data_IF_315545125658
#
_entry.id   IF_315545125658
#
_cell.length_a   1.000
_cell.length_b   1.000
_cell.length_c   1.000
_cell.angle_alpha   90.00
_cell.angle_beta   90.00
_cell.angle_gamma   90.00
#
_symmetry.space_group_name_H-M   'P 1'
#
loop_
_entity.id
_entity.type
_entity.pdbx_description
1 polymer ?
#
# COMPACT_ATOMS: atom_id res chain seq x y z
N UNK A 1 19.90 1.53 40.62
CA UNK A 1 19.36 2.44 40.05
C UNK A 1 18.74 1.36 39.22
N UNK A 2 17.25 1.28 38.38
CA UNK A 2 16.12 0.32 38.34
C UNK A 2 16.81 0.43 36.26
N UNK A 3 17.36 -0.68 36.38
CA UNK A 3 17.48 -1.45 35.16
C UNK A 3 16.71 -1.43 33.63
N UNK A 4 16.34 -0.15 32.94
CA UNK A 4 14.93 -0.38 32.30
C UNK A 4 15.60 -1.49 31.07
N UNK A 5 15.14 -2.59 30.63
CA UNK A 5 14.92 -3.41 29.50
C UNK A 5 14.20 -3.32 28.57
N UNK A 6 14.66 -3.12 27.14
CA UNK A 6 13.92 -3.20 26.28
C UNK A 6 14.51 -4.43 25.44
N UNK A 7 13.08 -4.55 24.79
CA UNK A 7 12.94 -5.85 23.68
C UNK A 7 12.39 -5.43 22.58
N UNK A 8 12.90 -5.46 21.49
CA UNK A 8 12.79 -5.33 20.51
C UNK A 8 12.00 -6.66 19.65
N UNK A 9 11.20 -6.55 18.75
CA UNK A 9 10.29 -8.27 18.05
C UNK A 9 9.89 -7.53 17.05
N UNK A 10 10.07 -8.28 15.84
CA UNK A 10 9.19 -8.15 14.78
C UNK A 10 7.78 -8.62 15.16
N UNK A 11 6.69 -8.56 14.47
CA UNK A 11 5.44 -9.26 14.30
C UNK A 11 5.73 -10.52 14.22
N UNK A 12 6.03 -11.33 13.05
CA UNK A 12 5.92 -12.41 12.54
C UNK A 12 6.41 -13.30 13.30
N UNK A 13 7.67 -12.96 14.53
CA UNK A 13 8.45 -13.88 15.28
C UNK A 13 7.52 -13.97 16.61
N UNK A 14 7.23 -12.91 17.05
CA UNK A 14 6.13 -12.86 18.59
C UNK A 14 5.43 -14.13 18.89
N UNK A 15 4.78 -15.00 17.63
CA UNK A 15 4.41 -16.31 18.31
C UNK A 15 5.00 -17.66 18.22
N UNK A 16 6.24 -17.33 17.63
CA UNK A 16 7.47 -18.16 17.80
C UNK A 16 7.91 -18.43 18.97
N UNK A 17 8.06 -17.40 19.63
CA UNK A 17 8.44 -16.85 21.27
C UNK A 17 7.76 -16.91 22.06
N UNK A 18 7.36 -18.02 22.15
CA UNK A 18 6.51 -18.52 23.59
C UNK A 18 6.89 -17.99 24.86
N UNK A 19 8.12 -17.77 25.49
CA UNK A 19 8.90 -17.06 26.82
C UNK A 19 8.11 -15.52 26.36
N UNK A 20 7.83 -15.01 25.45
CA UNK A 20 6.77 -13.54 25.80
C UNK A 20 6.06 -13.89 26.89
N UNK A 21 4.92 -15.39 26.57
CA UNK A 21 4.01 -15.26 27.55
C UNK A 21 4.11 -15.82 29.28
N UNK A 22 5.28 -15.76 28.80
CA UNK A 22 6.15 -16.06 30.83
C UNK A 22 6.37 -14.39 31.51
N UNK A 23 6.43 -13.44 30.44
CA UNK A 23 6.57 -12.25 31.28
C UNK A 23 5.69 -11.76 31.55
N UNK A 24 5.79 -11.08 33.11
CA UNK A 24 4.81 -10.45 33.72
C UNK A 24 5.45 -8.94 33.94
N UNK A 25 4.70 -8.05 34.60
CA UNK A 25 4.77 -6.45 35.17
C UNK A 25 5.54 -6.01 33.74
N UNK A 26 5.01 -6.07 32.26
CA UNK A 26 6.03 -5.60 31.18
C UNK A 26 4.62 -4.29 30.79
N UNK A 27 4.99 -3.18 29.30
CA UNK A 27 4.56 -2.21 29.08
C UNK A 27 4.54 -3.07 27.41
N UNK A 28 3.50 -3.10 26.99
CA UNK A 28 3.86 -3.75 26.03
C UNK A 28 3.38 -2.33 24.61
N UNK A 29 4.60 -1.90 23.74
CA UNK A 29 4.09 -1.37 23.06
C UNK A 29 4.43 -2.00 21.72
N UNK A 30 2.95 -1.17 20.52
CA UNK A 30 2.84 -1.95 19.25
C UNK A 30 3.06 -0.70 18.37
N UNK A 31 4.36 -0.48 17.71
CA UNK A 31 4.08 0.47 15.93
C UNK A 31 3.58 -0.33 15.55
N UNK A 32 2.81 0.49 14.42
CA UNK A 32 1.59 0.25 13.27
C UNK A 32 1.07 -1.04 14.36
N UNK A 33 -0.03 -0.63 15.09
CA UNK A 33 -0.98 -1.49 15.67
C UNK A 33 -1.83 -1.89 14.96
N UNK A 34 -2.14 -1.33 13.58
CA UNK A 34 -3.25 -2.11 12.67
C UNK A 34 -2.63 -3.44 11.85
N UNK A 35 -1.46 -3.80 12.57
CA UNK A 35 -0.90 -5.31 12.05
C UNK A 35 -1.76 -6.43 12.94
N UNK A 36 -2.34 -5.95 14.11
CA UNK A 36 -3.28 -6.87 14.77
C UNK A 36 -4.44 -7.15 14.16
N UNK A 37 -5.11 -6.01 13.48
CA UNK A 37 -6.58 -5.60 13.08
C UNK A 37 -7.41 -7.26 12.90
N UNK A 38 -6.60 -8.05 12.23
CA UNK A 38 -7.28 -9.37 11.90
C UNK A 38 -6.89 -10.21 13.11
N UNK A 39 -7.74 -10.38 13.88
CA UNK A 39 -7.71 -11.36 15.20
C UNK A 39 -7.75 -12.60 15.10
N UNK A 40 -8.25 -13.39 13.90
CA UNK A 40 -7.76 -14.80 13.70
C UNK A 40 -6.18 -14.84 12.86
N UNK A 41 -5.18 -13.68 12.74
CA UNK A 41 -3.74 -14.25 12.46
C UNK A 41 -2.93 -14.51 13.64
N UNK A 42 -2.34 -15.28 13.56
CA UNK A 42 -1.47 -16.28 14.48
C UNK A 42 -0.90 -15.29 15.26
N UNK A 43 -0.31 -13.92 14.68
CA UNK A 43 0.49 -12.83 15.50
C UNK A 43 -0.58 -12.18 16.11
N UNK A 44 -1.80 -11.84 15.61
CA UNK A 44 -2.92 -10.94 16.65
C UNK A 44 -3.25 -12.09 17.31
N UNK A 45 -3.52 -13.43 17.53
CA UNK A 45 -4.08 -13.97 18.67
C UNK A 45 -3.35 -14.18 19.68
N UNK A 46 -1.67 -14.18 19.15
CA UNK A 46 -1.15 -14.44 20.39
C UNK A 46 -0.27 -13.37 21.31
N UNK A 47 -0.74 -11.97 20.62
CA UNK A 47 -0.78 -10.95 21.38
C UNK A 47 -1.68 -10.30 21.85
N UNK A 48 -3.28 -10.93 22.03
CA UNK A 48 -4.11 -10.88 22.75
C UNK A 48 -4.56 -11.13 23.62
N UNK A 49 -3.03 -12.70 23.47
CA UNK A 49 -3.28 -13.65 24.40
C UNK A 49 -1.80 -13.34 25.93
N UNK A 50 -1.34 -12.35 25.47
CA UNK A 50 -0.16 -11.66 26.26
C UNK A 50 -0.80 -10.77 27.59
N UNK A 51 -0.82 -11.04 28.82
CA UNK A 51 -0.73 -10.08 29.99
C UNK A 51 0.09 -8.92 30.15
N UNK A 52 0.19 -8.15 29.63
CA UNK A 52 0.80 -6.65 29.89
C UNK A 52 0.33 -5.60 31.23
N UNK A 53 1.10 -5.24 31.87
CA UNK A 53 1.05 -4.34 32.80
C UNK A 53 -0.04 -3.19 32.20
N UNK A 54 0.71 -2.76 31.06
CA UNK A 54 0.53 -1.51 30.46
C UNK A 54 0.82 -1.73 29.02
N UNK A 55 0.02 -0.61 27.91
CA UNK A 55 -0.50 -0.91 26.74
C UNK A 55 -0.26 0.58 26.12
N UNK A 56 0.99 0.80 24.76
CA UNK A 56 0.57 1.61 24.24
C UNK A 56 0.69 0.87 22.83
N UNK A 57 -0.06 1.30 21.89
CA UNK A 57 -0.60 1.42 20.66
C UNK A 57 -0.32 2.94 19.97
N UNK A 58 0.97 2.01 18.68
CA UNK A 58 1.24 3.32 17.80
C UNK A 58 0.21 3.10 16.56
N UNK A 59 -0.43 3.81 15.60
CA UNK A 59 -0.54 3.88 14.56
C UNK A 59 -0.70 4.78 13.60
N UNK A 60 -0.40 5.43 12.11
CA UNK A 60 -0.77 6.67 11.59
C UNK A 60 -2.66 6.41 11.26
N UNK A 61 -2.68 4.82 10.72
CA UNK A 61 -3.99 4.49 10.09
C UNK A 61 -4.89 2.87 11.12
N UNK A 62 -5.01 3.51 12.07
CA UNK A 62 -5.67 2.91 13.33
C UNK A 62 -6.87 1.72 12.58
N UNK A 63 -7.94 2.36 11.90
CA UNK A 63 -8.76 1.70 11.38
C UNK A 63 -8.40 1.12 9.96
N UNK A 64 -7.57 1.48 9.28
CA UNK A 64 -7.22 1.33 7.73
C UNK A 64 -8.75 1.96 6.94
N UNK A 65 -9.80 2.71 7.44
CA UNK A 65 -10.89 2.89 6.79
C UNK A 65 -12.01 1.82 7.44
N UNK A 66 -11.65 1.38 8.41
CA UNK A 66 -12.46 0.37 8.77
C UNK A 66 -13.14 0.04 10.54
N UNK A 67 -13.49 0.71 10.49
CA UNK A 67 -13.97 0.49 12.25
C UNK A 67 -14.27 -0.77 12.88
N UNK A 68 -14.62 -1.95 11.98
CA UNK A 68 -14.39 -3.05 12.42
C UNK A 68 -13.51 -3.74 12.53
N UNK A 69 -12.34 -2.96 12.11
CA UNK A 69 -10.95 -3.84 12.58
C UNK A 69 -10.08 -3.43 14.17
N UNK A 70 -11.26 -2.12 14.79
CA UNK A 70 -10.80 -1.44 15.61
C UNK A 70 -10.42 -2.84 16.72
N UNK A 71 -11.64 -3.83 16.53
CA UNK A 71 -11.80 -4.46 18.09
C UNK A 71 -10.87 -5.29 18.56
N UNK A 72 -9.63 -5.64 18.04
CA UNK A 72 -8.64 -6.05 18.67
C UNK A 72 -7.64 -4.94 19.60
N UNK A 73 -7.54 -3.74 18.44
CA UNK A 73 -7.01 -2.66 19.35
C UNK A 73 -7.82 -2.04 21.18
N UNK A 74 -8.86 -2.35 20.89
CA UNK A 74 -9.90 -1.95 21.89
C UNK A 74 -9.92 -2.86 22.97
N UNK A 75 -9.54 -4.46 22.59
CA UNK A 75 -9.49 -5.31 23.63
C UNK A 75 -7.95 -5.11 24.37
N UNK A 76 -7.03 -4.85 23.93
CA UNK A 76 -5.47 -4.54 24.45
C UNK A 76 -5.31 -3.37 25.33
N UNK A 77 -6.70 -2.26 24.83
CA UNK A 77 -6.67 -0.74 25.82
C UNK A 77 -7.66 -1.38 26.88
N UNK A 78 -8.16 -2.27 26.95
CA UNK A 78 -8.68 -2.86 28.08
C UNK A 78 -10.04 -2.79 28.28
N UNK A 79 -10.79 -2.20 27.07
CA UNK A 79 -12.25 -2.20 26.36
C UNK A 79 -12.80 -3.79 26.86
N UNK A 80 -13.45 -4.27 27.42
CA UNK A 80 -13.81 -5.89 27.31
C UNK A 80 -14.61 -5.86 26.82
N UNK A 81 -15.17 -5.46 25.02
CA UNK A 81 -16.29 -6.05 25.00
C UNK A 81 -16.44 -7.36 23.82
N UNK A 82 -17.09 -8.17 23.97
CA UNK A 82 -17.26 -9.37 22.63
C UNK A 82 -17.11 -8.69 21.20
N UNK A 83 -16.90 -9.43 20.65
CA UNK A 83 -16.63 -9.11 19.19
C UNK A 83 -17.90 -8.83 18.52
N UNK A 84 -18.87 -9.72 18.77
CA UNK A 84 -20.56 -9.49 18.32
C UNK A 84 -21.12 -8.65 19.19
N UNK A 85 -21.04 -8.01 20.23
CA UNK A 85 -21.44 -6.92 20.72
C UNK A 85 -20.82 -5.61 19.94
N UNK A 86 -19.43 -5.44 20.20
CA UNK A 86 -18.81 -4.31 18.87
C UNK A 86 -19.78 -4.51 17.35
N UNK A 87 -19.84 -5.65 17.26
CA UNK A 87 -20.22 -5.72 15.55
C UNK A 87 -21.69 -4.57 15.58
N UNK A 88 -22.42 -5.21 16.22
CA UNK A 88 -23.83 -5.19 16.62
C UNK A 88 -24.05 -3.55 16.93
N UNK A 89 -23.09 -3.03 17.82
CA UNK A 89 -23.15 -1.85 18.26
C UNK A 89 -23.17 -0.69 16.67
N UNK A 90 -21.66 -1.17 16.28
CA UNK A 90 -20.88 -0.09 15.49
C UNK A 90 -20.82 -0.34 14.19
N UNK A 91 -21.64 -1.60 13.41
CA UNK A 91 -20.91 -1.97 12.08
C UNK A 91 -22.29 -2.21 11.49
N UNK A 92 -22.75 -1.65 10.29
CA UNK A 92 -23.92 -1.57 9.71
C UNK A 92 -23.69 -2.84 8.70
N UNK A 93 -24.63 -3.86 8.16
CA UNK A 93 -24.50 -5.16 7.57
C UNK A 93 -26.38 -5.42 7.35
N UNK A 94 -26.14 -6.06 5.84
CA UNK A 94 -26.99 -6.53 5.09
C UNK A 94 -26.47 -7.75 4.72
N UNK A 95 -27.80 -8.71 4.75
CA UNK A 95 -27.66 -10.31 3.99
C UNK A 95 -27.41 -9.74 2.22
N UNK A 96 -26.54 -10.59 1.60
CA UNK A 96 -27.01 -10.57 0.44
C UNK A 96 -26.56 -11.69 -0.02
N UNK A 97 -27.26 -12.48 -0.96
CA UNK A 97 -26.67 -13.91 -1.79
C UNK A 97 -25.72 -13.83 -2.90
N UNK A 98 -24.96 -15.01 -2.84
CA UNK A 98 -23.47 -14.83 -3.80
C UNK A 98 -23.09 -16.39 -3.98
N UNK A 99 -23.34 -16.23 -5.41
CA UNK A 99 -23.42 -17.78 -5.49
C UNK A 99 -24.20 -18.56 -4.96
N UNK A 100 -25.52 -18.47 -4.35
CA UNK A 100 -26.17 -19.12 -3.63
C UNK A 100 -25.95 -19.57 -2.18
N UNK A 101 -24.88 -18.91 -1.95
CA UNK A 101 -24.60 -18.60 -0.60
C UNK A 101 -25.08 -16.81 -0.07
N UNK A 102 -25.70 -17.27 1.57
CA UNK A 102 -26.32 -15.95 1.97
C UNK A 102 -24.54 -15.70 2.90
N UNK A 103 -24.20 -14.03 2.30
CA UNK A 103 -23.02 -13.40 2.86
C UNK A 103 -23.79 -12.56 3.37
N UNK A 104 -23.05 -11.93 4.91
CA UNK A 104 -23.02 -10.65 5.86
C UNK A 104 -22.52 -9.86 4.93
N UNK A 105 -22.99 -8.54 4.02
CA UNK A 105 -21.80 -7.36 3.74
C UNK A 105 -22.11 -6.43 4.48
N UNK A 106 -21.00 -5.58 4.94
CA UNK A 106 -20.30 -4.21 5.48
C UNK A 106 -21.57 -3.48 4.84
N UNK A 107 -22.19 -2.46 5.05
CA UNK A 107 -22.78 -1.36 4.37
C UNK A 107 -22.39 -0.17 4.75
N UNK A 108 -22.08 -0.47 5.89
CA UNK A 108 -21.85 0.80 6.80
C UNK A 108 -21.17 0.50 8.16
N UNK A 109 -21.21 1.90 8.86
CA UNK A 109 -20.86 2.28 10.48
C UNK A 109 -21.89 3.57 10.99
N UNK A 110 -22.38 2.74 12.34
CA UNK A 110 -23.19 3.43 13.06
C UNK A 110 -22.42 4.11 14.09
N UNK A 111 -23.55 4.69 14.89
CA UNK A 111 -23.06 5.30 16.34
C UNK A 111 -21.32 5.65 16.74
N UNK A 112 -20.87 6.49 16.12
CA UNK A 112 -19.19 6.40 15.17
C UNK A 112 -18.78 7.46 16.34
N UNK A 113 -19.62 8.12 16.90
CA UNK A 113 -19.30 9.47 18.19
C UNK A 113 -18.88 8.77 19.02
N UNK A 114 -20.11 7.82 19.81
CA UNK A 114 -19.89 6.93 20.67
C UNK A 114 -18.68 5.88 20.98
N UNK A 115 -18.47 5.33 19.54
CA UNK A 115 -17.10 4.86 19.16
C UNK A 115 -16.03 5.49 19.79
N UNK A 116 -15.83 6.77 19.29
CA UNK A 116 -14.85 7.58 19.28
C UNK A 116 -14.81 8.21 20.76
N UNK A 117 -16.00 8.29 21.66
CA UNK A 117 -15.93 8.45 23.28
C UNK A 117 -15.47 6.89 24.07
N UNK A 118 -15.82 6.14 23.29
CA UNK A 118 -15.33 5.08 24.56
C UNK A 118 -13.84 4.46 24.02
N UNK A 119 -13.56 5.08 22.65
CA UNK A 119 -11.78 4.84 22.75
C UNK A 119 -11.08 6.00 23.76
N UNK A 120 -11.76 7.28 23.66
CA UNK A 120 -10.76 8.39 24.21
C UNK A 120 -11.02 8.24 25.96
N UNK A 121 -12.08 7.30 26.47
CA UNK A 121 -12.47 7.12 27.91
C UNK A 121 -11.12 5.62 27.98
N UNK A 122 -10.82 5.29 27.04
CA UNK A 122 -9.39 4.32 27.23
C UNK A 122 -8.06 4.82 26.59
N UNK A 123 -8.26 5.80 26.39
CA UNK A 123 -7.00 6.79 26.22
C UNK A 123 -6.54 6.78 25.09
N UNK A 124 -7.05 6.70 24.33
CA UNK A 124 -6.64 6.85 22.77
C UNK A 124 -6.71 8.25 22.26
N UNK A 125 -5.79 8.81 21.66
CA UNK A 125 -5.42 10.22 21.32
C UNK A 125 -5.26 10.11 20.04
N UNK A 126 -6.20 10.73 19.54
CA UNK A 126 -6.57 11.71 17.87
C UNK A 126 -5.88 13.06 17.91
N UNK A 127 -4.23 12.73 17.22
CA UNK A 127 -4.10 14.24 16.52
C UNK A 127 -3.22 14.13 15.28
N UNK A 128 -3.71 15.27 14.23
CA UNK A 128 -3.15 15.57 13.18
C UNK A 128 -1.76 16.32 13.77
N UNK A 129 -1.37 16.51 12.00
CA UNK A 129 0.04 17.10 12.14
C UNK A 129 -0.12 18.63 12.32
N UNK A 130 -1.25 18.98 12.26
CA UNK A 130 -1.44 20.78 12.44
C UNK A 130 -2.16 20.81 14.25
N UNK A 131 -2.48 19.19 14.52
CA UNK A 131 -2.78 19.82 16.39
C UNK A 131 -1.50 19.80 17.07
N UNK A 132 -0.46 19.10 16.32
CA UNK A 132 0.74 18.53 17.19
C UNK A 132 1.69 20.22 16.89
N UNK A 133 1.41 20.93 15.96
CA UNK A 133 1.58 22.22 15.76
C UNK A 133 3.23 21.92 14.67
N UNK A 134 3.03 20.83 13.85
CA UNK A 134 4.14 20.80 13.15
C UNK A 134 3.51 21.44 11.80
N UNK A 135 4.91 21.95 10.86
CA UNK A 135 4.44 22.70 9.93
C UNK A 135 5.16 21.90 8.96
N UNK A 136 4.49 21.16 8.02
CA UNK A 136 5.17 20.16 6.83
C UNK A 136 5.12 21.27 5.65
N UNK A 137 5.75 21.22 5.37
CA UNK A 137 5.32 21.67 3.08
C UNK A 137 4.71 21.54 2.44
N UNK A 138 4.47 22.11 1.69
CA UNK A 138 2.98 22.03 0.85
C UNK A 138 3.42 20.74 -0.27
N UNK A 139 2.52 19.99 -0.41
CA UNK A 139 2.14 18.54 -1.09
C UNK A 139 1.20 18.74 -2.79
N UNK A 140 1.56 18.55 -3.25
CA UNK A 140 0.63 18.70 -5.06
C UNK A 140 0.73 17.26 -5.63
N UNK A 141 -0.58 17.22 -5.67
CA UNK A 141 -0.76 15.76 -6.49
C UNK A 141 -0.96 16.02 -8.44
N UNK A 142 -0.06 15.64 -8.93
CA UNK A 142 0.12 15.64 -10.38
C UNK A 142 -0.45 14.44 -10.82
N UNK A 143 -1.78 14.25 -11.43
CA UNK A 143 -2.31 12.87 -12.73
C UNK A 143 -1.34 13.26 -14.11
N UNK A 144 -0.61 12.41 -14.26
CA UNK A 144 0.14 12.24 -15.45
C UNK A 144 -0.62 11.07 -16.42
N UNK A 145 -1.69 11.64 -17.18
CA UNK A 145 -2.40 10.94 -18.17
C UNK A 145 -1.82 9.98 -19.33
N UNK A 146 -1.68 8.67 -19.21
CA UNK A 146 -1.03 7.74 -20.11
C UNK A 146 -2.23 7.37 -20.72
N UNK A 147 -2.12 7.10 -22.74
CA UNK A 147 -2.94 6.06 -23.18
C UNK A 147 -3.20 5.21 -22.60
N UNK A 148 -4.40 4.38 -22.50
CA UNK A 148 -4.51 2.73 -21.78
C UNK A 148 -3.67 2.08 -23.42
N UNK A 149 -3.18 0.96 -23.46
CA UNK A 149 -2.52 0.01 -24.37
C UNK A 149 -3.83 -0.72 -24.70
N UNK A 150 -3.96 -0.70 -26.29
CA UNK A 150 -4.82 -1.39 -27.23
C UNK A 150 -5.63 -2.93 -26.62
N UNK A 151 -4.33 -3.74 -25.92
CA UNK A 151 -4.51 -4.59 -25.79
C UNK A 151 -5.54 -4.58 -24.93
N UNK A 152 -5.68 -4.10 -23.94
CA UNK A 152 -6.57 -3.64 -22.12
C UNK A 152 -7.63 -3.81 -22.77
N UNK A 153 -8.51 -2.95 -24.07
CA UNK A 153 -9.60 -2.89 -24.50
C UNK A 153 -10.03 -4.08 -25.19
N UNK A 154 -8.92 -5.26 -25.84
CA UNK A 154 -9.48 -6.54 -26.19
C UNK A 154 -9.64 -7.42 -24.95
N UNK A 155 -8.70 -7.65 -24.18
CA UNK A 155 -8.57 -8.20 -22.93
C UNK A 155 -10.14 -7.79 -22.12
N UNK A 156 -10.42 -6.62 -22.26
CA UNK A 156 -11.68 -6.16 -21.31
C UNK A 156 -13.21 -6.48 -22.16
N UNK A 157 -12.97 -6.75 -23.07
CA UNK A 157 -14.17 -7.27 -24.26
C UNK A 157 -13.64 -8.27 -24.42
N UNK A 158 -12.71 -9.19 -24.81
CA UNK A 158 -12.60 -10.59 -24.58
C UNK A 158 -12.17 -12.09 -23.70
N UNK A 159 -11.91 -11.08 -22.72
CA UNK A 159 -11.08 -11.36 -21.41
C UNK A 159 -10.34 -12.48 -21.55
N UNK A 160 -9.31 -12.60 -22.78
CA UNK A 160 -8.37 -13.26 -23.43
C UNK A 160 -7.21 -12.10 -23.98
N UNK A 161 -6.08 -12.19 -24.13
CA UNK A 161 -5.43 -11.67 -24.76
C UNK A 161 -3.77 -11.87 -24.75
N UNK A 162 -3.13 -12.40 -26.01
CA UNK A 162 -1.81 -12.58 -25.85
C UNK A 162 -0.85 -11.32 -25.35
N UNK A 163 0.30 -11.05 -24.82
CA UNK A 163 1.08 -10.34 -24.52
C UNK A 163 2.86 -10.95 -25.15
N UNK A 164 3.55 -9.82 -24.88
CA UNK A 164 5.27 -10.08 -25.73
C UNK A 164 5.52 -9.83 -24.31
N UNK A 165 5.99 -10.83 -23.82
CA UNK A 165 6.82 -10.76 -22.41
C UNK A 165 8.23 -10.44 -22.67
N UNK A 166 8.87 -10.38 -23.69
CA UNK A 166 10.34 -9.79 -24.75
C UNK A 166 10.46 -8.22 -24.94
N UNK A 167 9.14 -7.99 -25.47
CA UNK A 167 9.52 -6.70 -26.36
C UNK A 167 8.24 -5.87 -25.99
N UNK A 168 8.49 -4.98 -24.97
CA UNK A 168 7.73 -4.24 -24.66
C UNK A 168 8.41 -2.79 -25.27
N UNK A 169 8.78 -2.65 -26.46
CA UNK A 169 8.99 -1.42 -26.76
C UNK A 169 10.85 -2.04 -26.93
N UNK A 170 11.12 -1.63 -28.53
CA UNK A 170 12.77 -0.84 -28.52
C UNK A 170 12.88 0.22 -28.31
N UNK A 171 12.85 0.67 -26.68
CA UNK A 171 13.89 1.35 -26.48
C UNK A 171 15.31 0.16 -26.85
N UNK A 172 16.02 1.20 -27.84
CA UNK A 172 17.43 0.51 -28.07
C UNK A 172 18.51 0.96 -26.50
N UNK A 173 18.02 -0.05 -25.42
CA UNK A 173 18.39 -0.61 -24.57
C UNK A 173 19.15 -1.51 -25.07
N UNK A 174 21.06 -1.12 -24.93
CA UNK A 174 21.74 -2.30 -25.18
C UNK A 174 21.31 -3.67 -25.11
N UNK A 175 20.95 -4.35 -26.42
CA UNK A 175 20.58 -5.67 -26.64
C UNK A 175 21.72 -7.02 -26.04
N UNK A 176 22.65 -6.46 -25.07
CA UNK A 176 23.45 -7.50 -24.17
C UNK A 176 22.58 -7.31 -22.35
N UNK A 177 21.39 -6.64 -22.26
CA UNK A 177 20.62 -6.51 -21.32
C UNK A 177 19.52 -7.46 -21.32
N UNK A 178 19.02 -8.00 -21.99
CA UNK A 178 18.01 -9.08 -21.70
C UNK A 178 19.08 -10.28 -22.48
N UNK A 179 19.28 -10.72 -21.32
CA UNK A 179 19.10 -12.62 -21.95
C UNK A 179 18.38 -13.09 -22.49
N UNK A 180 19.02 -13.51 -23.55
CA UNK A 180 18.10 -14.41 -24.94
C UNK A 180 17.03 -13.66 -25.50
N UNK A 181 17.05 -13.44 -26.82
CA UNK A 181 15.93 -12.95 -27.56
C UNK A 181 14.75 -14.12 -28.19
N UNK A 182 14.41 -14.42 -26.84
CA UNK A 182 13.05 -15.68 -26.57
C UNK A 182 11.57 -14.79 -26.84
N UNK A 183 11.02 -14.16 -27.73
CA UNK A 183 10.04 -13.80 -27.90
C UNK A 183 8.76 -14.74 -27.23
N UNK A 184 8.33 -15.07 -25.68
CA UNK A 184 7.60 -15.84 -25.20
C UNK A 184 6.27 -14.70 -25.18
N UNK A 185 5.61 -15.64 -25.80
CA UNK A 185 3.98 -15.30 -25.89
C UNK A 185 3.85 -15.73 -24.64
N UNK A 186 2.87 -15.05 -23.75
CA UNK A 186 2.16 -15.30 -22.82
C UNK A 186 0.85 -14.95 -23.05
N UNK A 187 -0.10 -15.56 -22.76
CA UNK A 187 -1.73 -15.41 -22.42
C UNK A 187 -2.16 -15.06 -21.22
N UNK A 188 -3.30 -14.05 -21.57
CA UNK A 188 -3.35 -13.46 -20.34
C UNK A 188 -5.52 -13.82 -20.00
N UNK A 189 -5.65 -15.06 -19.24
CA UNK A 189 -6.96 -14.80 -19.36
C UNK A 189 -7.63 -14.60 -17.78
N UNK A 190 -8.92 -13.87 -18.46
CA UNK A 190 -9.02 -13.33 -17.22
C UNK A 190 -10.89 -14.08 -16.93
N UNK A 191 -10.75 -15.10 -16.84
CA UNK A 191 -11.85 -16.79 -16.08
C UNK A 191 -12.14 -15.91 -14.70
N UNK A 192 -11.78 -15.17 -14.42
CA UNK A 192 -12.13 -15.28 -13.02
C UNK A 192 -12.25 -13.63 -12.51
N UNK A 193 -13.00 -13.09 -12.00
CA UNK A 193 -12.68 -11.55 -11.58
C UNK A 193 -11.75 -10.55 -10.70
N UNK A 194 -10.84 -12.14 -9.83
CA UNK A 194 -9.78 -11.80 -9.42
C UNK A 194 -8.61 -11.39 -10.74
N UNK A 195 -8.37 -12.77 -11.38
CA UNK A 195 -7.10 -12.41 -12.25
C UNK A 195 -7.93 -11.57 -13.62
N UNK A 196 -8.94 -11.51 -13.79
CA UNK A 196 -9.79 -9.76 -14.82
C UNK A 196 -9.10 -8.88 -14.36
N UNK A 197 -9.34 -8.41 -12.84
CA UNK A 197 -9.27 -7.31 -12.16
C UNK A 197 -6.99 -7.19 -12.37
N UNK A 198 -6.81 -8.36 -12.35
CA UNK A 198 -4.85 -8.44 -11.85
C UNK A 198 -4.75 -7.93 -13.18
N UNK A 199 -5.03 -8.72 -14.33
CA UNK A 199 -4.40 -8.12 -15.51
C UNK A 199 -4.55 -6.58 -16.13
N UNK A 200 -5.79 -6.72 -15.82
CA UNK A 200 -6.55 -5.10 -16.32
C UNK A 200 -5.06 -4.09 -15.42
N UNK A 201 -4.85 -4.43 -14.96
CA UNK A 201 -4.21 -3.29 -13.55
C UNK A 201 -2.66 -3.49 -14.60
N UNK A 202 -1.68 -4.89 -15.30
CA UNK A 202 -1.18 -5.19 -16.00
C UNK A 202 -0.80 -4.16 -17.21
N UNK A 203 -2.01 -4.48 -17.52
CA UNK A 203 -2.12 -3.85 -19.01
C UNK A 203 -2.43 -2.52 -19.18
N UNK A 204 -2.52 -1.81 -17.74
CA UNK A 204 -2.28 -0.24 -17.60
C UNK A 204 -1.26 0.02 -17.54
N UNK A 205 -0.26 -0.86 -16.70
CA UNK A 205 1.43 -0.86 -16.21
C UNK A 205 2.07 -1.52 -17.03
N UNK A 206 2.12 -2.58 -16.82
CA UNK A 206 3.56 -3.77 -16.68
C UNK A 206 3.58 -3.74 -18.76
N UNK A 207 2.26 -4.05 -19.47
CA UNK A 207 2.16 -3.82 -20.85
C UNK A 207 1.87 -2.43 -21.61
N UNK A 208 2.38 -1.47 -21.41
CA UNK A 208 2.02 -0.58 -21.56
C UNK A 208 3.45 0.68 -22.05
N UNK A 209 3.20 0.25 -23.49
CA UNK A 209 4.71 1.25 -23.51
C UNK A 209 4.80 3.15 -23.49
N UNK A 210 3.38 3.56 -23.55
CA UNK A 210 3.02 4.90 -23.42
C UNK A 210 3.54 4.81 -21.78
N UNK A 211 3.06 4.21 -20.62
CA UNK A 211 3.71 4.41 -19.45
C UNK A 211 5.11 4.62 -19.68
N UNK A 212 5.55 3.58 -19.39
CA UNK A 212 6.91 4.12 -19.93
C UNK A 212 8.07 4.76 -20.00
N UNK A 213 7.02 5.62 -21.56
CA UNK A 213 7.91 6.66 -22.20
C UNK A 213 7.53 8.07 -21.14
N UNK A 214 6.17 8.16 -20.49
CA UNK A 214 5.94 9.05 -19.14
C UNK A 214 6.68 9.15 -18.34
N UNK A 215 7.03 7.97 -17.76
CA UNK A 215 8.05 7.59 -16.80
C UNK A 215 9.21 8.04 -16.98
N UNK A 216 9.80 7.84 -18.04
CA UNK A 216 11.30 8.32 -18.87
C UNK A 216 11.60 9.74 -18.29
N UNK A 217 10.16 10.10 -19.56
CA UNK A 217 10.63 11.91 -19.33
C UNK A 217 10.24 12.52 -18.16
N UNK A 218 9.59 12.25 -17.02
CA UNK A 218 9.32 12.41 -16.13
C UNK A 218 11.06 12.25 -14.69
N UNK A 219 11.78 11.42 -15.40
CA UNK A 219 12.77 10.49 -14.79
C UNK A 219 13.64 12.02 -15.43
N UNK A 220 14.10 12.45 -16.95
CA UNK A 220 14.54 13.18 -17.41
C UNK A 220 14.32 14.57 -17.38
N UNK A 221 12.69 14.45 -16.50
CA UNK A 221 12.65 16.10 -16.33
C UNK A 221 13.23 16.82 -14.79
N UNK A 222 13.98 16.43 -14.17
CA UNK A 222 14.73 16.41 -12.98
C UNK A 222 16.06 15.63 -12.27
N UNK A 223 16.98 16.72 -11.90
CA UNK A 223 18.41 15.42 -11.23
C UNK A 223 17.94 15.51 -10.15
N UNK A 224 16.75 15.45 -9.25
CA UNK A 224 16.07 15.71 -7.99
C UNK A 224 16.40 14.20 -7.75
N UNK A 225 16.43 13.64 -6.31
CA UNK A 225 15.94 12.17 -5.80
C UNK A 225 14.56 12.09 -6.09
N UNK A 226 14.94 10.87 -6.76
CA UNK A 226 13.18 10.16 -7.32
C UNK A 226 12.86 8.85 -6.19
N UNK A 227 11.72 8.99 -5.66
CA UNK A 227 10.76 7.84 -5.10
C UNK A 227 9.49 7.03 -5.86
N UNK A 228 10.08 5.71 -6.21
CA UNK A 228 9.20 5.51 -7.32
C UNK A 228 8.07 4.18 -6.55
N UNK A 229 6.75 4.25 -6.38
CA UNK A 229 6.64 3.03 -5.80
C UNK A 229 5.69 2.08 -7.61
N UNK A 230 5.97 0.95 -7.37
CA UNK A 230 5.04 -0.17 -7.87
C UNK A 230 4.65 -1.47 -7.31
N UNK A 231 3.86 -1.98 -8.22
CA UNK A 231 3.38 -3.54 -7.44
C UNK A 231 3.60 -4.58 -8.42
N UNK A 232 4.16 -4.35 -9.21
CA UNK A 232 4.59 -5.81 -9.99
C UNK A 232 5.94 -6.01 -9.92
N UNK A 233 6.93 -6.96 -9.62
CA UNK A 233 8.36 -6.57 -10.05
C UNK A 233 8.79 -6.43 -11.45
N UNK A 234 8.15 -7.28 -12.29
CA UNK A 234 8.28 -7.06 -13.81
C UNK A 234 8.46 -5.28 -14.20
N UNK A 235 7.47 -4.58 -13.12
CA UNK A 235 6.95 -3.09 -13.77
C UNK A 235 8.42 -2.61 -13.51
N UNK A 236 9.68 -2.44 -12.12
CA UNK A 236 10.45 -2.17 -11.61
C UNK A 236 11.85 -2.96 -12.69
N UNK A 237 11.98 -4.19 -12.86
CA UNK A 237 12.92 -4.51 -13.82
C UNK A 237 13.08 -3.58 -14.84
N UNK A 238 11.79 -3.38 -15.28
CA UNK A 238 11.75 -2.53 -16.95
C UNK A 238 12.15 -0.83 -16.53
N UNK A 239 11.53 -0.67 -15.26
CA UNK A 239 12.05 0.99 -15.04
C UNK A 239 13.30 0.72 -14.83
N UNK A 240 13.70 -0.21 -14.05
CA UNK A 240 15.35 -0.07 -13.87
C UNK A 240 16.18 0.12 -15.02
N UNK A 241 15.91 -0.88 -16.10
CA UNK A 241 16.49 -0.78 -17.63
C UNK A 241 16.73 0.49 -18.03
N UNK A 242 15.51 1.21 -18.14
CA UNK A 242 15.17 2.56 -18.41
C UNK A 242 16.25 3.40 -17.53
N UNK A 243 16.28 3.76 -16.40
CA UNK A 243 16.81 4.57 -15.46
C UNK A 243 18.59 4.26 -15.84
N UNK A 244 18.91 2.81 -15.62
CA UNK A 244 20.06 2.35 -16.01
C UNK A 244 20.81 2.99 -17.41
N UNK A 245 20.01 3.24 -18.42
CA UNK A 245 20.01 3.49 -19.62
C UNK A 245 20.47 5.75 -19.43
N UNK A 246 19.75 6.13 -18.61
CA UNK A 246 20.28 7.50 -18.24
C UNK A 246 21.75 7.55 -17.31
N UNK A 247 22.06 6.70 -16.89
CA UNK A 247 23.48 6.91 -15.99
C UNK A 247 22.74 7.18 -14.74
N UNK A 248 21.50 6.96 -14.42
CA UNK A 248 20.88 7.47 -13.04
C UNK A 248 21.70 6.90 -11.88
N UNK A 249 21.89 6.86 -10.58
CA UNK A 249 22.23 5.54 -9.81
C UNK A 249 20.53 5.10 -9.09
N UNK A 250 20.78 4.14 -8.82
CA UNK A 250 19.27 3.34 -8.34
C UNK A 250 19.73 2.37 -7.18
N UNK A 251 18.56 2.54 -6.36
CA UNK A 251 18.24 1.80 -5.17
C UNK A 251 16.83 1.06 -5.21
N UNK A 252 17.20 -0.01 -4.59
CA UNK A 252 15.96 -0.83 -4.51
C UNK A 252 15.43 -1.16 -3.42
N UNK A 253 14.15 -1.14 -2.57
CA UNK A 253 13.66 -1.62 -1.31
C UNK A 253 12.17 -2.01 -1.64
N UNK A 254 12.19 -3.81 -1.85
CA UNK A 254 11.20 -4.57 -1.86
C UNK A 254 11.71 -5.64 -0.93
N UNK A 255 10.39 -6.87 -1.03
CA UNK A 255 10.62 -8.04 0.17
C UNK A 255 11.99 -8.96 0.43
N UNK A 256 12.52 -8.55 -0.90
CA UNK A 256 14.05 -9.40 -1.22
C UNK A 256 15.07 -8.66 -0.88
N UNK A 257 15.05 -7.25 -1.10
CA UNK A 257 16.19 -6.41 -1.42
C UNK A 257 15.82 -5.31 -0.40
N UNK A 258 17.10 -4.74 -0.10
CA UNK A 258 16.81 -3.47 1.01
C UNK A 258 18.57 -2.72 0.82
N UNK A 259 18.62 -2.48 -0.49
CA UNK A 259 19.61 -1.35 -1.04
C UNK A 259 19.42 -0.13 -0.91
N UNK A 260 19.75 0.53 -0.03
CA UNK A 260 19.43 2.67 -0.13
C UNK A 260 20.94 2.96 -0.32
N UNK A 261 22.02 2.71 -0.69
CA UNK A 261 23.30 3.18 -0.73
C UNK A 261 23.24 4.29 -2.02
N UNK A 262 22.38 4.08 -3.09
CA UNK A 262 22.44 5.04 -3.63
C UNK A 262 21.64 6.31 -3.29
N UNK A 263 20.46 6.00 -3.15
CA UNK A 263 19.48 6.81 -1.95
C UNK A 263 20.09 7.63 -0.89
N UNK A 264 20.91 7.16 -0.36
CA UNK A 264 21.73 8.05 0.86
C UNK A 264 22.99 8.41 0.42
N UNK A 265 24.21 8.61 -0.70
CA UNK A 265 25.03 8.90 -1.16
C UNK A 265 24.86 9.98 -2.32
N UNK A 266 23.78 10.03 -2.98
CA UNK A 266 23.53 10.41 -4.56
C UNK A 266 22.22 11.07 -4.74
N UNK A 267 22.49 12.45 -4.87
CA UNK A 267 21.41 13.27 -4.91
C UNK A 267 20.22 13.45 -6.04
N UNK A 268 20.73 12.63 -7.15
CA UNK A 268 20.31 12.42 -7.95
C UNK A 268 19.76 10.68 -8.69
N UNK A 269 19.77 10.47 -7.48
CA UNK A 269 19.34 8.42 -7.29
C UNK A 269 17.85 8.18 -7.50
N UNK A 270 17.29 6.75 -8.09
CA UNK A 270 15.98 7.06 -8.08
C UNK A 270 15.52 5.53 -7.34
N UNK A 271 15.24 5.77 -6.80
CA UNK A 271 14.58 4.78 -5.52
C UNK A 271 13.55 4.10 -5.90
N UNK A 272 13.45 2.50 -6.61
CA UNK A 272 12.27 1.36 -6.65
C UNK A 272 11.49 0.86 -5.21
N UNK A 273 10.59 1.17 -4.83
CA UNK A 273 9.79 0.66 -3.68
C UNK A 273 8.88 -0.27 -4.01
N UNK A 274 8.89 -1.62 -3.47
CA UNK A 274 7.70 -2.16 -3.72
C UNK A 274 6.37 -1.57 -2.47
N UNK A 275 5.09 -1.11 -2.51
CA UNK A 275 4.01 -0.92 -1.44
C UNK A 275 3.97 -2.00 -0.29
N UNK A 276 4.49 -2.91 -0.41
CA UNK A 276 4.55 -3.17 1.02
C UNK A 276 5.68 -3.70 1.44
N UNK A 277 6.84 -3.96 0.73
CA UNK A 277 7.85 -3.40 1.69
C UNK A 277 8.72 -2.03 2.20
N UNK A 278 7.91 -1.20 1.86
CA UNK A 278 8.96 0.38 1.54
C UNK A 278 7.23 1.08 2.19
N UNK A 279 6.37 0.96 2.36
CA UNK A 279 5.19 1.67 2.71
C UNK A 279 5.33 1.66 4.36
N UNK A 280 5.53 0.94 5.04
CA UNK A 280 5.37 0.84 6.24
C UNK A 280 6.99 0.86 7.05
N UNK A 281 8.19 0.92 6.16
CA UNK A 281 9.34 1.52 6.98
C UNK A 281 10.52 1.97 6.37
N UNK A 282 9.90 2.71 4.98
CA UNK A 282 10.94 3.37 4.28
C UNK A 282 10.94 5.10 5.14
N UNK A 283 12.27 5.69 5.34
CA UNK A 283 12.39 6.89 5.37
C UNK A 283 12.89 7.65 4.19
N UNK A 284 12.10 8.14 3.76
CA UNK A 284 12.56 9.05 2.32
C UNK A 284 12.48 10.38 2.13
N UNK A 285 12.82 11.07 3.27
CA UNK A 285 12.80 12.85 3.41
C UNK A 285 13.49 13.40 2.76
N UNK A 286 14.90 12.70 2.29
CA UNK A 286 15.74 13.40 1.48
C UNK A 286 15.27 13.90 -0.19
N UNK A 287 14.24 12.73 -0.44
CA UNK A 287 13.47 13.19 -1.66
C UNK A 287 12.30 13.79 -1.23
N UNK A 288 11.55 14.70 -2.28
CA UNK A 288 10.41 15.39 -2.35
C UNK A 288 9.84 15.17 -3.52
N UNK A 289 9.41 14.23 -4.51
CA UNK A 289 9.05 13.75 -5.26
C UNK A 289 9.27 12.28 -5.42
N UNK A 290 7.76 11.87 -5.43
CA UNK A 290 7.62 10.29 -5.79
C UNK A 290 7.02 9.94 -7.49
N UNK A 291 7.06 9.69 -7.82
CA UNK A 291 6.23 8.50 -9.51
C UNK A 291 5.40 8.04 -8.54
N UNK A 292 4.35 7.50 -9.05
CA UNK A 292 3.46 6.10 -8.38
C UNK A 292 2.77 5.37 -10.19
N UNK A 293 3.89 4.47 -10.24
CA UNK A 293 3.84 4.00 -11.74
C UNK A 293 2.75 3.41 -11.88
N UNK A 294 2.35 2.66 -10.54
CA UNK A 294 0.89 1.72 -10.81
C UNK A 294 0.34 1.96 -9.45
N UNK A 295 -0.82 2.10 -9.11
CA UNK A 295 -1.64 2.62 -7.72
C UNK A 295 -1.55 1.47 -7.02
N UNK A 296 -1.58 1.14 -5.61
CA UNK A 296 -1.94 0.11 -4.78
C UNK A 296 -3.50 0.27 -4.89
N UNK A 297 -4.38 -1.32 -4.50
CA UNK A 297 -5.52 -1.35 -3.82
C UNK A 297 -5.73 -1.55 -2.69
N UNK A 298 -5.03 -0.98 -1.70
CA UNK A 298 -5.16 -0.12 -0.12
C UNK A 298 -5.09 0.92 0.28
N UNK A 299 -5.85 1.46 0.49
CA UNK A 299 -5.90 3.06 1.37
C UNK A 299 -4.80 2.85 1.88
N UNK A 300 -4.80 2.05 3.21
CA UNK A 300 -3.56 1.88 3.89
C UNK A 300 -2.35 2.53 3.54
N UNK A 301 -1.65 1.71 2.17
CA UNK A 301 -0.46 1.45 1.66
C UNK A 301 -0.16 2.87 1.37
N UNK A 302 -1.24 3.16 0.21
CA UNK A 302 -1.43 4.19 -0.63
C UNK A 302 -0.98 5.95 0.42
N UNK A 303 -2.18 6.20 1.80
CA UNK A 303 -1.48 7.20 2.73
C UNK A 303 -0.45 6.65 2.91
N UNK A 304 0.33 5.58 3.38
CA UNK A 304 1.44 5.49 4.62
C UNK A 304 2.99 5.70 3.16
N UNK A 305 2.48 5.48 1.93
CA UNK A 305 3.43 5.76 0.92
C UNK A 305 3.53 7.41 0.90
N UNK A 306 2.55 8.49 0.80
CA UNK A 306 2.55 9.76 1.11
C UNK A 306 3.49 10.06 1.95
N UNK A 307 3.60 9.60 3.64
CA UNK A 307 4.12 10.07 4.41
C UNK A 307 5.46 9.44 4.24
N UNK A 308 6.10 8.98 3.16
CA UNK A 308 7.37 8.55 3.20
C UNK A 308 8.40 9.56 3.00
N UNK A 309 7.59 10.99 2.66
CA UNK A 309 8.58 12.18 2.32
C UNK A 309 8.09 13.14 2.77
N UNK A 310 6.49 13.19 2.91
CA UNK A 310 6.13 14.48 3.85
C UNK A 310 6.43 14.20 5.32
N UNK A 311 6.99 14.17 5.89
CA UNK A 311 7.15 14.21 7.61
C UNK A 311 8.27 14.78 7.93
N UNK A 312 7.93 15.00 9.18
CA UNK A 312 9.43 15.93 10.00
C UNK A 312 10.83 16.10 9.50
N UNK A 313 11.30 17.28 9.07
CA UNK A 313 12.57 17.40 8.41
C UNK A 313 12.56 17.02 7.21
N UNK A 314 11.20 17.36 6.35
CA UNK A 314 11.15 17.82 5.16
C UNK A 314 11.11 19.57 4.81
N UNK A 315 11.90 20.19 4.45
CA UNK A 315 11.70 21.51 3.94
C UNK A 315 11.38 21.90 2.52
N UNK A 316 11.10 21.36 2.08
CA UNK A 316 11.31 21.12 0.60
C UNK A 316 9.63 20.89 -0.23
N UNK A 317 8.83 21.66 -0.78
CA UNK A 317 7.15 21.64 -1.27
C UNK A 317 7.49 20.07 -2.00
N UNK A 318 6.48 18.79 -1.77
CA UNK A 318 6.56 17.39 -1.99
C UNK A 318 5.81 17.43 -2.73
N UNK A 319 5.66 16.34 -4.44
CA UNK A 319 5.00 16.57 -5.29
C UNK A 319 5.34 14.79 -5.68
N UNK A 320 3.54 14.72 -5.85
CA UNK A 320 3.50 13.14 -6.13
C UNK A 320 3.29 12.92 -7.31
N UNK A 321 3.87 12.32 -8.73
CA UNK A 321 3.22 12.14 -9.66
C UNK A 321 2.83 10.97 -9.80
N UNK A 322 1.27 10.87 -10.60
CA UNK A 322 0.29 9.77 -10.80
C UNK A 322 -0.05 9.34 -12.06
N UNK A 323 1.11 8.10 -12.64
CA UNK A 323 0.63 7.85 -13.48
C UNK A 323 -0.34 6.96 -14.27
N UNK A 324 -1.12 7.43 -14.98
CA UNK A 324 -2.59 6.70 -15.05
C UNK A 324 -3.13 6.71 -16.14
N UNK A 325 -3.82 5.89 -16.60
CA UNK A 325 -4.53 5.33 -17.51
C UNK A 325 -6.41 6.06 -17.44
N UNK A 326 -6.81 7.19 -18.00
CA UNK A 326 -8.10 7.57 -17.80
C UNK A 326 -8.80 6.50 -17.99
N UNK A 327 -10.15 6.18 -17.74
CA UNK A 327 -11.52 5.31 -18.49
C UNK A 327 -10.95 3.67 -18.12
N UNK A 328 -10.49 3.51 -17.51
CA UNK A 328 -9.76 2.10 -17.25
C UNK A 328 -9.83 1.81 -15.56
N UNK A 329 -9.70 0.60 -15.32
CA UNK A 329 -9.74 0.26 -13.73
C UNK A 329 -8.83 1.27 -13.07
N UNK A 330 -8.34 1.86 -13.53
CA UNK A 330 -7.40 2.93 -12.42
C UNK A 330 -7.95 3.74 -12.02
N UNK A 331 -8.90 4.64 -12.63
CA UNK A 331 -9.57 5.84 -12.34
C UNK A 331 -10.56 5.32 -11.74
N UNK A 332 -10.97 3.74 -11.31
CA UNK A 332 -11.97 3.53 -10.59
C UNK A 332 -11.06 2.92 -9.06
N UNK A 333 -9.67 2.69 -9.20
CA UNK A 333 -8.98 2.60 -7.92
C UNK A 333 -8.51 3.94 -7.18
N UNK A 334 -8.18 4.86 -8.27
CA UNK A 334 -8.21 6.32 -7.52
C UNK A 334 -8.99 7.10 -7.18
N UNK A 335 -10.25 7.21 -7.44
CA UNK A 335 -11.74 7.48 -7.28
C UNK A 335 -11.74 6.87 -5.72
N UNK A 336 -11.49 5.25 -5.76
CA UNK A 336 -11.77 4.87 -4.48
C UNK A 336 -10.89 5.15 -3.41
N UNK A 337 -9.61 5.02 -3.71
CA UNK A 337 -8.52 5.57 -2.88
C UNK A 337 -8.71 6.86 -1.83
N UNK A 338 -9.49 8.00 -3.11
CA UNK A 338 -9.62 9.30 -2.87
C UNK A 338 -10.74 9.52 -1.50
N UNK A 339 -11.72 8.39 -1.80
CA UNK A 339 -12.43 7.96 -0.65
C UNK A 339 -12.57 7.37 0.54
N UNK A 340 -10.98 6.86 0.78
CA UNK A 340 -10.22 6.19 1.75
C UNK A 340 -10.58 4.48 2.14
N UNK A 341 -10.89 4.36 0.13
CA UNK A 341 -11.49 3.08 1.05
C UNK A 341 -10.32 2.00 0.15
N UNK A 342 -10.43 0.56 0.27
CA UNK A 342 -9.94 -0.56 -0.03
C UNK A 342 -10.39 -0.89 -1.28
N UNK A 343 -9.79 -0.69 -2.93
CA UNK A 343 -10.19 -0.90 -3.95
C UNK A 343 -10.41 -2.79 -4.16
N UNK A 344 -11.29 -3.33 -4.08
CA UNK A 344 -11.60 -4.67 -3.68
C UNK A 344 -12.55 -5.27 -5.22
N UNK A 345 -12.81 -6.86 -4.82
CA UNK A 345 -13.28 -7.52 -6.01
C UNK A 345 -14.66 -7.29 -6.17
N UNK A 346 -15.55 -6.43 -5.13
CA UNK A 346 -16.75 -6.15 -5.59
C UNK A 346 -16.82 -4.66 -6.12
N UNK A 347 -16.31 -4.22 -5.56
CA UNK A 347 -16.20 -2.38 -6.81
C UNK A 347 -15.51 -2.78 -7.89
N UNK A 348 -15.19 -3.49 -8.28
CA UNK A 348 -14.53 -4.10 -9.43
C UNK A 348 -15.72 -4.30 -10.13
N UNK A 349 -16.09 -5.51 -9.55
CA UNK A 349 -17.90 -5.98 -10.26
C UNK A 349 -18.82 -5.29 -10.69
N UNK A 350 -19.03 -3.99 -9.87
CA UNK A 350 -20.07 -2.97 -9.60
C UNK A 350 -19.48 -2.01 -11.21
N UNK A 351 -18.30 -1.47 -11.45
CA UNK A 351 -17.16 -1.06 -12.73
C UNK A 351 -17.73 -2.12 -14.21
N UNK A 352 -17.73 -3.22 -13.85
CA UNK A 352 -17.67 -4.39 -15.00
C UNK A 352 -19.20 -4.14 -15.61
N UNK A 353 -20.11 -3.96 -14.55
CA UNK A 353 -21.25 -3.97 -14.68
C UNK A 353 -21.59 -2.77 -15.18
N UNK A 354 -21.01 -1.40 -14.79
CA UNK A 354 -21.74 -0.12 -15.59
C UNK A 354 -21.05 0.21 -16.57
N UNK A 355 -20.37 -0.37 -17.19
CA UNK A 355 -18.97 -0.28 -18.61
C UNK A 355 -19.24 -0.60 -19.73
#
# INVERSE_FOLDING_TARGET
>A
VPTLLIGVINYELTFRRKVLKTLAGFTLMLDESSLIQNETAKRSKFILGLNPANVVLLSGTPTGGKYEKLWSQCRLLGWNISKDLFWKQYVETEWVEHDGFWRQRIIGYKNVDRLKKKLADHGAVFMTTDDAGIELPPKTMIQVKTKPSPLYWKFWNERVVSVDTGNLGEFELDSNFWGSNEHAERELIGDTSLTRRLYARQLCGLYNKARYEAFRDLVNSTDDRLIVFYNFTEEMERMRGIVRGMNRPVSIQNGETKDLTAYNYKADSVTFVQYQAGARGGNFQKANKIIYFSLPESWELWAQSQERIHRIGQERPCFYYLLICPGTVETNILDTLELRKDYNDELFKQYETTT
#
